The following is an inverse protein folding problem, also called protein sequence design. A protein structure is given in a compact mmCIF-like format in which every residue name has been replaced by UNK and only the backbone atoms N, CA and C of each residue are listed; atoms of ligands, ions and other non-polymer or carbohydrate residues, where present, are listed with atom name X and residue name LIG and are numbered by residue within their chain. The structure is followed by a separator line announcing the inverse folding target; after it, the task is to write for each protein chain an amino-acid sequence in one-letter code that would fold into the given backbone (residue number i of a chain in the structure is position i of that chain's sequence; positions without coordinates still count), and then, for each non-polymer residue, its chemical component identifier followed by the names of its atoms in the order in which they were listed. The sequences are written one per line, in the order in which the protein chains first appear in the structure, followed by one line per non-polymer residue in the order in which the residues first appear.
data_IF_505769145053
#
_entry.id   IF_505769145053
#
_cell.length_a   1.000
_cell.length_b   1.000
_cell.length_c   1.000
_cell.angle_alpha   90.00
_cell.angle_beta   90.00
_cell.angle_gamma   90.00
#
_symmetry.space_group_name_H-M   'P 1'
#
loop_
_entity.id
_entity.type
_entity.pdbx_description
1 polymer ?
#
# COMPACT_ATOMS: atom_id res chain seq x y z
N UNK A 1 -21.16 -5.74 -11.33
CA UNK A 1 -20.88 -6.27 -9.96
C UNK A 1 -19.64 -5.36 -9.43
N UNK A 2 -19.68 -5.40 -7.96
CA UNK A 2 -18.41 -5.12 -7.35
C UNK A 2 -17.31 -6.22 -7.48
N UNK A 3 -16.11 -5.79 -7.55
CA UNK A 3 -15.14 -7.08 -7.64
C UNK A 3 -13.79 -6.52 -6.59
N UNK A 4 -12.96 -6.93 -6.20
CA UNK A 4 -11.49 -7.05 -5.97
C UNK A 4 -10.47 -7.58 -6.95
N UNK A 5 -9.76 -6.65 -7.90
CA UNK A 5 -8.54 -7.22 -9.04
C UNK A 5 -7.62 -7.89 -7.73
N UNK A 6 -7.62 -9.20 -8.12
CA UNK A 6 -5.98 -9.78 -7.43
C UNK A 6 -5.29 -10.80 -8.57
N UNK A 7 -4.09 -10.42 -8.31
CA UNK A 7 -2.77 -11.28 -9.16
C UNK A 7 -4.01 -12.59 -9.71
N UNK A 8 -4.87 -13.59 -9.23
CA UNK A 8 -4.91 -14.71 -9.42
C UNK A 8 -6.35 -13.91 -10.37
N UNK A 9 -7.07 -12.79 -10.49
CA UNK A 9 -8.21 -12.46 -11.27
C UNK A 9 -9.45 -11.66 -10.34
N UNK A 10 -10.45 -11.37 -10.66
CA UNK A 10 -11.30 -10.68 -9.74
C UNK A 10 -12.41 -11.12 -9.36
N UNK A 11 -12.15 -10.95 -7.56
CA UNK A 11 -13.14 -11.87 -6.87
C UNK A 11 -14.20 -10.93 -5.99
N UNK A 12 -15.10 -10.96 -5.60
CA UNK A 12 -16.18 -10.56 -4.96
C UNK A 12 -15.40 -10.33 -3.62
N UNK A 13 -16.04 -8.99 -2.82
CA UNK A 13 -15.52 -8.30 -1.49
C UNK A 13 -15.57 -9.29 -0.54
N UNK A 14 -16.56 -10.18 -0.91
CA UNK A 14 -16.73 -11.02 0.72
C UNK A 14 -15.43 -12.43 0.75
N UNK A 15 -14.84 -12.72 0.12
CA UNK A 15 -13.49 -13.39 -0.52
C UNK A 15 -12.40 -12.92 -0.09
N UNK A 16 -12.38 -11.85 0.05
CA UNK A 16 -10.81 -11.02 0.48
C UNK A 16 -10.67 -11.44 1.95
N UNK A 17 -11.71 -11.81 2.99
CA UNK A 17 -11.46 -12.15 3.97
C UNK A 17 -10.10 -11.11 5.37
N UNK A 18 -9.12 -11.77 5.84
CA UNK A 18 -8.44 -11.09 6.79
C UNK A 18 -6.99 -10.44 5.85
N UNK A 19 -6.76 -8.88 5.60
CA UNK A 19 -6.04 -8.53 5.08
C UNK A 19 -5.42 -7.57 5.24
N UNK A 20 -4.08 -7.67 5.25
CA UNK A 20 -3.00 -6.79 5.62
C UNK A 20 -2.88 -5.67 4.11
N UNK A 21 -3.23 -4.24 4.66
CA UNK A 21 -3.74 -3.46 3.47
C UNK A 21 -2.31 -2.65 3.05
N UNK A 22 -1.15 -2.85 3.39
CA UNK A 22 -0.25 -2.40 2.84
C UNK A 22 1.15 -3.04 3.22
N UNK A 23 1.85 -4.12 2.36
CA UNK A 23 2.93 -4.14 2.25
C UNK A 23 3.91 -4.79 1.03
N UNK A 24 5.43 -4.96 1.64
CA UNK A 24 6.13 -5.67 0.46
C UNK A 24 6.39 -6.99 0.40
N UNK A 25 6.34 -7.82 -0.70
CA UNK A 25 6.65 -9.35 -0.90
C UNK A 25 8.79 -9.69 -1.24
N UNK A 26 8.12 -9.82 -2.12
CA UNK A 26 9.43 -9.75 -3.46
C UNK A 26 10.07 -8.25 -4.06
N UNK A 27 10.94 -7.83 -3.82
CA UNK A 27 11.01 -6.30 -4.62
C UNK A 27 12.64 -6.07 -4.45
N UNK A 28 12.97 -5.48 -5.55
CA UNK A 28 14.38 -4.94 -5.43
C UNK A 28 14.49 -3.57 -5.92
N UNK A 29 14.33 -2.59 -5.19
CA UNK A 29 14.25 -1.11 -5.58
C UNK A 29 15.88 -0.86 -6.00
N UNK A 30 15.84 -0.15 -7.31
CA UNK A 30 17.41 -0.07 -7.80
C UNK A 30 17.70 1.31 -7.63
N UNK A 31 17.32 2.62 -6.45
CA UNK A 31 17.60 3.13 -5.69
C UNK A 31 18.84 2.44 -4.50
N UNK A 32 17.88 1.58 -3.68
CA UNK A 32 19.01 0.95 -2.80
C UNK A 32 19.77 -0.28 -3.08
N UNK A 33 19.32 -0.66 -4.23
CA UNK A 33 20.60 -2.14 -4.72
C UNK A 33 21.85 -0.99 -5.09
N UNK A 34 21.38 0.05 -6.32
CA UNK A 34 22.92 0.91 -6.62
C UNK A 34 23.89 1.20 -5.22
N UNK A 35 23.08 1.07 -4.22
CA UNK A 35 23.41 1.93 -2.78
C UNK A 35 23.82 1.06 -1.72
N UNK A 36 24.05 -0.51 -2.44
CA UNK A 36 24.36 -0.94 -1.58
C UNK A 36 23.68 -1.66 -0.09
N UNK A 37 22.15 -1.05 0.12
CA UNK A 37 21.35 -0.81 1.51
C UNK A 37 20.71 -2.25 0.98
N UNK A 38 21.36 -3.56 1.62
CA UNK A 38 20.42 -4.50 1.37
C UNK A 38 19.53 -5.35 1.91
N UNK A 39 19.41 -4.52 3.34
CA UNK A 39 18.62 -4.81 4.25
C UNK A 39 16.92 -3.96 3.26
N UNK A 40 17.36 -3.44 2.49
CA UNK A 40 15.91 -3.12 1.80
C UNK A 40 15.52 -3.78 0.39
N UNK A 41 16.30 -5.20 0.61
CA UNK A 41 15.88 -5.48 -0.62
C UNK A 41 15.24 -6.76 -0.07
N UNK A 42 14.00 -7.50 -0.72
CA UNK A 42 13.13 -8.58 -0.36
C UNK A 42 13.52 -9.34 -1.38
N UNK A 43 14.64 -10.29 -1.34
CA UNK A 43 15.54 -10.75 -2.87
C UNK A 43 15.33 -12.10 -2.78
N UNK A 44 14.82 -12.90 -2.05
CA UNK A 44 14.51 -14.34 -1.81
C UNK A 44 12.92 -14.89 -1.69
N UNK A 45 12.55 -15.23 -2.71
CA UNK A 45 10.88 -16.04 -3.47
C UNK A 45 10.50 -16.79 -1.89
N UNK A 46 11.61 -17.52 -1.24
CA UNK A 46 11.36 -18.78 -0.58
C UNK A 46 11.43 -18.25 0.82
N UNK A 47 12.25 -17.36 1.13
CA UNK A 47 12.29 -16.54 2.49
C UNK A 47 11.40 -15.83 2.31
N UNK A 48 10.67 -15.03 1.84
CA UNK A 48 9.29 -14.50 1.30
C UNK A 48 7.95 -15.11 1.48
N UNK A 49 8.48 -16.42 1.04
CA UNK A 49 7.19 -17.47 1.04
C UNK A 49 6.85 -17.39 2.90
N UNK A 50 7.82 -18.05 3.19
CA UNK A 50 8.19 -19.16 4.63
C UNK A 50 6.86 -17.32 5.08
N UNK A 51 7.11 -16.58 5.60
CA UNK A 51 6.41 -15.45 6.08
C UNK A 51 5.04 -15.26 5.85
N UNK A 52 5.19 -15.15 4.34
CA UNK A 52 3.59 -14.99 3.23
C UNK A 52 2.95 -16.24 4.59
N UNK A 53 2.91 -17.64 4.16
CA UNK A 53 2.58 -19.05 5.00
C UNK A 53 2.68 -18.68 6.34
N UNK A 54 3.36 -18.57 7.14
CA UNK A 54 2.99 -18.16 8.30
C UNK A 54 1.92 -16.65 8.80
N UNK A 55 1.51 -16.33 8.49
CA UNK A 55 0.42 -15.10 8.12
C UNK A 55 -1.03 -16.16 7.61
N UNK A 56 -0.68 -16.99 6.46
CA UNK A 56 -1.31 -17.72 6.13
C UNK A 56 -2.04 -18.88 7.32
N UNK A 57 -0.68 -19.49 8.12
CA UNK A 57 -1.16 -20.16 9.35
C UNK A 57 -1.84 -19.59 10.33
N UNK A 58 -2.18 -17.95 10.32
CA UNK A 58 -2.82 -17.55 11.82
C UNK A 58 -4.04 -17.00 11.00
N UNK A 59 -4.92 -17.62 9.78
CA UNK A 59 -5.86 -16.86 9.08
C UNK A 59 -5.94 -16.07 8.46
N UNK A 60 -4.57 -15.27 7.82
CA UNK A 60 -4.53 -14.51 6.99
C UNK A 60 -5.20 -14.94 5.35
N UNK A 61 -5.89 -13.98 4.77
CA UNK A 61 -6.55 -14.65 3.35
C UNK A 61 -5.97 -13.53 2.61
N UNK A 62 -5.35 -12.15 2.73
CA UNK A 62 -4.97 -11.01 1.53
C UNK A 62 -4.08 -10.50 1.98
N UNK A 63 -3.18 -9.74 1.10
CA UNK A 63 -2.33 -9.11 1.24
C UNK A 63 -2.33 -7.76 -0.02
N UNK A 64 -1.99 -6.60 0.53
CA UNK A 64 -2.18 -5.91 -0.22
C UNK A 64 -0.66 -5.35 -0.94
N UNK A 65 0.19 -5.77 -1.81
CA UNK A 65 1.46 -5.82 -2.23
C UNK A 65 1.68 -4.06 -2.83
N UNK A 66 2.08 -3.19 -2.49
CA UNK A 66 2.41 -1.85 -2.36
C UNK A 66 3.36 -1.28 -3.43
N UNK A 67 4.45 -2.39 -3.88
CA UNK A 67 5.26 -2.43 -4.59
C UNK A 67 4.95 -1.77 -5.87
N UNK A 68 5.23 -0.54 -6.14
CA UNK A 68 5.19 0.14 -7.48
C UNK A 68 6.15 -0.17 -8.09
N UNK A 69 6.12 0.51 -9.33
CA UNK A 69 7.33 0.61 -10.84
C UNK A 69 8.99 0.89 -10.68
N UNK A 70 8.77 2.02 -9.10
CA UNK A 70 9.79 2.78 -9.16
C UNK A 70 10.48 1.68 -7.56
N UNK A 71 9.95 0.91 -7.61
CA UNK A 71 10.23 0.19 -6.20
C UNK A 71 10.32 -1.20 -6.55
N UNK A 72 10.72 -1.63 -7.73
CA UNK A 72 11.53 -3.09 -8.42
C UNK A 72 11.05 -3.89 -7.98
N UNK A 73 9.58 -4.09 -8.53
CA UNK A 73 9.00 -5.29 -8.60
C UNK A 73 9.64 -6.75 -9.09
N UNK A 74 8.82 -7.43 -7.71
CA UNK A 74 9.27 -9.18 -9.07
C UNK A 74 7.96 -9.87 -9.35
N UNK A 75 7.37 -9.47 -9.90
CA UNK A 75 5.66 -9.82 -9.99
C UNK A 75 5.26 -11.30 -10.17
N UNK A 76 6.00 -12.02 -10.80
CA UNK A 76 5.98 -13.36 -11.16
C UNK A 76 6.67 -14.07 -9.70
N UNK A 77 7.52 -14.11 -8.94
CA UNK A 77 7.57 -14.26 -7.81
C UNK A 77 6.59 -14.38 -6.69
N UNK A 78 6.16 -13.00 -6.59
CA UNK A 78 4.80 -12.75 -5.61
C UNK A 78 3.42 -13.65 -6.60
N UNK A 79 3.61 -13.82 -7.69
CA UNK A 79 2.29 -14.70 -7.87
C UNK A 79 2.72 -15.92 -7.65
N UNK A 80 3.85 -16.62 -7.75
CA UNK A 80 4.05 -17.90 -7.71
C UNK A 80 4.07 -18.13 -5.91
N UNK A 81 4.43 -17.24 -5.38
CA UNK A 81 4.03 -16.93 -3.60
C UNK A 81 2.42 -17.46 -3.53
N UNK A 82 1.34 -16.44 -4.20
CA UNK A 82 0.05 -16.33 -4.01
C UNK A 82 -0.82 -17.13 -4.62
N UNK A 83 0.21 -18.58 -5.62
CA UNK A 83 -0.66 -19.88 -6.29
C UNK A 83 -0.44 -20.91 -5.26
N UNK A 84 1.00 -20.91 -4.85
CA UNK A 84 1.91 -22.03 -4.00
C UNK A 84 0.75 -21.93 -2.48
N UNK A 85 0.63 -20.90 -1.84
CA UNK A 85 0.36 -20.66 -0.35
C UNK A 85 -1.67 -20.31 -0.93
N UNK A 86 -2.06 -20.62 -2.38
CA UNK A 86 -3.60 -20.09 -2.26
C UNK A 86 -3.69 -18.81 -1.01
N UNK A 87 -3.13 -17.74 -0.91
CA UNK A 87 -3.57 -16.13 -1.10
C UNK A 87 -3.77 -15.23 -1.72
N UNK A 88 -4.67 -14.58 -1.31
CA UNK A 88 -4.99 -13.56 -2.60
C UNK A 88 -3.68 -12.42 -2.07
N UNK A 89 -3.22 -11.82 -3.36
CA UNK A 89 -2.54 -10.97 -3.44
C UNK A 89 -3.55 -9.32 -4.40
N UNK A 90 -3.63 -8.10 -3.72
CA UNK A 90 -3.68 -7.09 -4.61
C UNK A 90 -2.59 -6.02 -5.13
N UNK A 91 -2.39 -6.20 -6.69
CA UNK A 91 -0.85 -5.62 -6.73
C UNK A 91 -1.31 -4.49 -7.14
N UNK A 92 -0.18 -3.59 -7.31
CA UNK A 92 -0.43 -2.00 -7.05
C UNK A 92 0.49 -0.91 -8.50
N UNK A 93 -0.32 -0.66 -9.54
CA UNK A 93 0.11 0.10 -10.65
C UNK A 93 0.89 1.79 -9.79
N UNK A 94 1.29 2.24 -10.90
CA UNK A 94 1.68 3.45 -10.78
C UNK A 94 2.88 3.81 -10.06
N UNK A 95 3.28 4.84 -9.01
CA UNK A 95 4.67 5.76 -8.39
C UNK A 95 4.28 5.46 -6.88
N UNK A 96 5.39 5.05 -6.06
CA UNK A 96 5.99 5.36 -4.95
C UNK A 96 6.48 6.97 -4.64
N UNK A 97 7.33 7.01 -4.80
CA UNK A 97 8.08 8.27 -4.12
C UNK A 97 9.20 9.01 -4.77
N UNK A 98 9.57 10.67 -4.96
CA UNK A 98 10.37 10.39 -5.91
C UNK A 98 11.87 10.32 -5.99
N UNK A 99 12.50 10.28 -4.43
CA UNK A 99 13.72 10.36 -4.81
C UNK A 99 14.08 8.92 -5.10
N UNK A 100 13.24 8.08 -4.88
CA UNK A 100 13.70 6.48 -5.70
C UNK A 100 13.82 7.07 -7.36
N UNK A 101 13.55 7.69 -7.95
CA UNK A 101 13.43 8.04 -9.74
C UNK A 101 14.83 8.49 -10.02
N UNK A 102 15.86 8.86 -8.80
CA UNK A 102 17.18 9.35 -9.26
C UNK A 102 18.00 7.67 -9.86
N UNK A 103 17.53 6.61 -9.77
CA UNK A 103 17.59 5.45 -9.96
C UNK A 103 17.09 4.99 -11.54
N UNK A 104 18.37 3.61 -11.89
CA UNK A 104 18.23 3.29 -13.23
C UNK A 104 16.87 2.56 -13.37
N UNK A 105 16.52 2.58 -14.63
CA UNK A 105 15.13 1.89 -14.98
C UNK A 105 15.95 0.52 -15.47
N UNK A 106 15.07 -0.35 -15.41
CA UNK A 106 15.32 -2.02 -15.29
C UNK A 106 15.27 -2.29 -16.93
N UNK A 107 16.38 -2.86 -17.53
CA UNK A 107 16.07 -3.20 -19.06
C UNK A 107 14.96 -3.73 -19.49
N UNK A 108 14.09 -4.60 -18.58
CA UNK A 108 12.77 -5.24 -18.87
C UNK A 108 11.86 -4.27 -19.14
N UNK A 109 11.87 -3.05 -17.98
CA UNK A 109 11.09 -2.27 -18.87
C UNK A 109 10.89 -1.10 -19.91
N UNK A 110 12.27 -0.69 -20.45
CA UNK A 110 12.35 -0.40 -21.75
C UNK A 110 11.32 -0.61 -22.92
N UNK A 111 11.26 -1.87 -22.89
CA UNK A 111 10.01 -1.86 -24.16
C UNK A 111 8.35 -1.69 -23.60
N UNK A 112 8.39 -1.11 -22.15
CA UNK A 112 6.94 -0.98 -21.65
C UNK A 112 7.23 0.78 -21.65
N UNK A 113 8.55 1.15 -21.25
CA UNK A 113 7.84 2.67 -20.91
C UNK A 113 8.91 3.69 -21.83
N UNK A 114 9.61 3.23 -22.09
CA UNK A 114 10.45 3.82 -23.78
C UNK A 114 12.04 3.75 -22.56
N UNK A 115 13.11 3.75 -24.18
CA UNK A 115 14.39 3.87 -23.61
C UNK A 115 14.88 5.25 -22.70
N UNK A 116 14.56 5.03 -21.73
CA UNK A 116 15.15 6.01 -20.46
C UNK A 116 15.93 5.80 -19.52
N UNK A 117 16.90 6.75 -19.12
CA UNK A 117 17.85 6.21 -18.09
C UNK A 117 17.45 5.92 -17.03
N UNK A 118 17.03 6.95 -15.83
CA UNK A 118 16.31 7.02 -15.14
C UNK A 118 14.75 7.28 -14.86
N UNK A 119 14.12 6.67 -13.89
CA UNK A 119 12.25 6.98 -13.55
C UNK A 119 12.32 8.56 -13.57
N UNK A 120 13.26 9.38 -12.76
CA UNK A 120 12.99 10.69 -13.04
C UNK A 120 12.72 11.54 -14.73
N UNK A 121 13.97 10.82 -15.23
CA UNK A 121 14.19 11.14 -16.85
C UNK A 121 12.74 11.09 -17.91
N UNK A 122 12.07 9.46 -17.30
CA UNK A 122 11.06 9.54 -18.03
C UNK A 122 9.76 9.64 -17.47
N UNK A 123 9.40 10.39 -16.30
CA UNK A 123 8.45 11.04 -15.65
C UNK A 123 8.56 12.27 -16.24
N UNK A 124 9.64 12.98 -16.49
CA UNK A 124 9.80 14.44 -16.68
C UNK A 124 9.24 14.59 -18.00
N UNK A 125 9.46 13.38 -19.28
CA UNK A 125 9.28 13.51 -20.29
C UNK A 125 8.33 13.69 -20.98
N UNK A 126 7.86 12.00 -20.24
CA UNK A 126 6.19 11.82 -20.63
C UNK A 126 5.39 12.57 -20.48
N UNK A 127 4.52 13.10 -21.09
CA UNK A 127 3.48 13.82 -20.91
C UNK A 127 2.38 13.07 -19.61
N UNK A 128 1.47 13.82 -19.14
CA UNK A 128 0.34 13.54 -17.86
C UNK A 128 -0.50 11.87 -18.81
N UNK A 129 -0.68 11.97 -19.68
CA UNK A 129 -1.57 11.01 -20.54
C UNK A 129 -0.95 10.07 -20.79
N UNK A 130 0.54 10.02 -21.35
CA UNK A 130 1.44 8.79 -21.62
C UNK A 130 1.57 8.21 -19.78
N UNK A 131 1.80 8.95 -18.65
CA UNK A 131 1.84 8.38 -17.65
C UNK A 131 0.77 8.13 -17.57
N UNK A 132 -0.93 8.40 -17.53
CA UNK A 132 -2.20 7.43 -17.18
C UNK A 132 -2.23 6.39 -18.10
N UNK A 133 -1.89 6.47 -19.45
CA UNK A 133 -1.95 5.86 -19.95
C UNK A 133 -0.97 3.97 -19.80
N UNK A 134 0.23 4.04 -19.08
CA UNK A 134 0.86 3.44 -18.49
C UNK A 134 0.02 2.59 -17.27
N UNK A 135 -0.34 3.33 -16.43
CA UNK A 135 -1.19 2.98 -15.01
C UNK A 135 -2.19 2.18 -15.44
N UNK A 136 -3.02 2.62 -16.56
CA UNK A 136 -4.17 2.17 -16.66
C UNK A 136 -3.80 0.76 -17.71
N UNK A 137 -2.79 0.58 -18.14
CA UNK A 137 -2.38 -0.67 -18.78
C UNK A 137 -1.67 -1.20 -17.92
N UNK A 138 -1.73 -1.14 -16.71
CA UNK A 138 -1.00 -1.93 -15.85
C UNK A 138 -2.10 -2.55 -14.91
N UNK A 139 -2.93 -1.85 -14.71
CA UNK A 139 -4.84 -2.37 -14.73
C UNK A 139 -5.48 -3.15 -15.28
N UNK A 140 -5.37 -2.69 -16.50
CA UNK A 140 -5.98 -3.57 -17.57
C UNK A 140 -5.81 -4.74 -18.46
N UNK A 141 -3.95 -4.61 -18.46
CA UNK A 141 -3.09 -5.56 -19.31
C UNK A 141 -2.58 -6.40 -18.46
N UNK A 142 -1.93 -5.46 -17.41
CA UNK A 142 -0.73 -6.21 -16.40
C UNK A 142 0.29 -5.76 -16.36
N UNK A 143 0.44 -6.04 -15.18
CA UNK A 143 2.18 -5.11 -14.28
C UNK A 143 3.09 -5.79 -15.44
N UNK A 144 4.04 -4.97 -16.04
CA UNK A 144 5.30 -5.09 -16.18
C UNK A 144 5.75 -5.83 -17.34
N UNK A 145 4.24 -6.17 -18.63
CA UNK A 145 3.83 -7.18 -19.42
C UNK A 145 4.04 -8.79 -19.54
N UNK A 146 3.53 -8.79 -18.21
CA UNK A 146 2.84 -10.00 -17.26
C UNK A 146 1.52 -9.83 -17.12
N UNK A 147 0.73 -11.32 -17.60
CA UNK A 147 -0.91 -11.23 -17.76
C UNK A 147 -1.39 -10.35 -16.38
N UNK A 148 -0.32 -10.24 -14.95
CA UNK A 148 -0.79 -10.49 -13.81
C UNK A 148 -1.64 -8.53 -13.45
N UNK A 149 -2.60 -8.84 -13.53
CA UNK A 149 -3.35 -7.21 -13.24
C UNK A 149 -2.92 -6.87 -11.78
N UNK A 150 -2.67 -5.14 -11.77
CA UNK A 150 -2.82 -4.73 -10.54
C UNK A 150 -3.94 -4.20 -10.15
N UNK A 151 -4.68 -4.30 -8.80
CA UNK A 151 -5.71 -4.54 -8.24
C UNK A 151 -6.20 -2.96 -7.55
N UNK A 152 -4.65 -1.67 -7.48
CA UNK A 152 -4.64 -0.28 -7.54
C UNK A 152 -4.34 0.57 -8.29
N UNK A 153 -4.24 1.27 -7.83
CA UNK A 153 -3.18 2.81 -8.37
C UNK A 153 -2.72 3.58 -7.44
N UNK A 154 -1.38 4.09 -7.59
CA UNK A 154 -0.69 4.60 -6.33
C UNK A 154 0.12 5.96 -6.85
N UNK A 155 0.53 6.66 -6.20
CA UNK A 155 1.15 7.71 -6.14
C UNK A 155 2.07 8.67 -4.55
N UNK A 156 2.93 9.14 -4.77
CA UNK A 156 2.72 9.61 -3.57
C UNK A 156 4.42 10.56 -3.66
N UNK A 157 4.11 11.44 -2.38
CA UNK A 157 5.11 13.09 -2.28
C UNK A 157 6.09 12.89 -1.19
N UNK A 158 6.77 13.83 -1.34
CA UNK A 158 8.11 13.45 -0.34
C UNK A 158 7.56 14.54 0.97
N UNK A 159 8.81 14.58 1.90
CA UNK A 159 9.03 14.94 2.99
C UNK A 159 8.44 16.99 3.21
N UNK A 160 6.76 17.16 3.83
CA UNK A 160 6.86 18.15 3.65
C UNK A 160 6.88 19.01 2.34
N UNK A 161 6.59 18.26 1.49
CA UNK A 161 6.73 19.02 -0.10
C UNK A 161 5.81 17.95 -0.79
N UNK A 162 5.30 18.66 -2.09
CA UNK A 162 4.80 17.84 -3.59
C UNK A 162 5.72 18.79 -4.17
N UNK A 163 6.64 18.02 -4.88
CA UNK A 163 7.49 18.23 -6.32
C UNK A 163 6.45 18.40 -7.46
N UNK A 164 6.83 19.25 -8.35
CA UNK A 164 5.86 19.29 -9.66
C UNK A 164 6.11 18.20 -10.63
N UNK A 165 6.85 17.50 -10.39
CA UNK A 165 6.92 15.88 -10.67
C UNK A 165 5.82 14.75 -10.25
N UNK A 166 5.83 14.99 -9.02
CA UNK A 166 4.70 14.37 -7.65
C UNK A 166 3.58 14.59 -8.12
N UNK A 167 3.25 15.87 -8.10
CA UNK A 167 1.82 16.19 -8.63
C UNK A 167 1.74 15.88 -9.67
N UNK A 168 2.34 15.92 -11.09
CA UNK A 168 2.45 15.71 -12.35
C UNK A 168 1.80 13.92 -11.90
N UNK A 169 2.89 13.04 -11.63
CA UNK A 169 2.28 11.85 -11.19
C UNK A 169 1.02 11.09 -10.47
N UNK A 170 1.01 12.05 -9.51
CA UNK A 170 -0.54 12.42 -8.78
C UNK A 170 -1.77 13.03 -9.44
N UNK A 171 -1.70 13.64 -10.66
CA UNK A 171 -2.77 13.64 -11.98
C UNK A 171 -2.95 12.65 -12.63
N UNK A 172 -1.60 12.04 -13.09
CA UNK A 172 -1.85 10.72 -13.80
C UNK A 172 -2.59 9.88 -13.52
N UNK A 173 -2.33 9.59 -12.27
CA UNK A 173 -3.28 8.35 -11.40
C UNK A 173 -4.32 8.93 -10.75
N UNK A 174 -4.71 9.65 -10.81
CA UNK A 174 -6.19 10.24 -10.51
C UNK A 174 -7.30 9.94 -12.00
N UNK A 175 -6.40 10.40 -13.02
CA UNK A 175 -7.02 9.87 -14.55
C UNK A 175 -7.18 9.06 -14.44
N UNK A 176 -5.96 7.48 -13.69
CA UNK A 176 -5.80 6.47 -14.80
C UNK A 176 -7.29 5.85 -13.43
N UNK A 177 -7.26 6.29 -12.15
CA UNK A 177 -8.42 5.90 -11.35
C UNK A 177 -10.30 6.33 -12.05
N UNK A 178 -9.95 7.47 -13.00
CA UNK A 178 -11.64 8.03 -13.96
C UNK A 178 -11.57 6.32 -14.75
N UNK A 179 -10.50 6.51 -15.12
CA UNK A 179 -10.53 5.21 -16.53
C UNK A 179 -10.70 3.68 -15.93
N UNK A 180 -9.78 3.67 -15.34
CA UNK A 180 -10.51 2.02 -14.76
C UNK A 180 -11.18 1.76 -13.54
N UNK A 181 -11.42 2.91 -12.69
CA UNK A 181 -12.58 2.69 -11.17
C UNK A 181 -11.40 2.06 -10.03
N UNK A 182 -10.13 1.53 -10.49
CA UNK A 182 -9.56 1.22 -9.41
C UNK A 182 -9.16 1.85 -8.42
N UNK A 183 -8.98 1.25 -7.08
CA UNK A 183 -8.97 1.91 -5.84
C UNK A 183 -7.72 3.20 -5.72
N UNK A 184 -7.72 3.81 -5.10
CA UNK A 184 -6.22 4.87 -4.78
C UNK A 184 -5.45 4.80 -3.82
N UNK A 185 -3.93 4.48 -3.44
CA UNK A 185 -3.23 4.67 -2.50
C UNK A 185 -2.30 5.42 -2.80
N UNK A 186 -1.93 6.37 -1.40
CA UNK A 186 -0.74 6.93 -1.52
C UNK A 186 0.12 6.42 -0.59
N UNK A 187 1.48 6.91 -1.08
CA UNK A 187 2.70 7.33 -0.26
C UNK A 187 2.78 8.81 0.48
N UNK A 188 2.61 8.81 1.63
CA UNK A 188 3.61 9.97 2.57
C UNK A 188 4.26 10.49 3.35
N UNK A 189 5.27 10.57 2.87
CA UNK A 189 6.39 10.82 3.44
C UNK A 189 6.22 11.00 5.20
N UNK A 190 6.96 10.37 5.92
CA UNK A 190 6.87 10.54 7.47
C UNK A 190 5.01 11.50 7.85
N UNK A 191 3.81 10.45 7.09
CA UNK A 191 2.68 10.77 7.61
C UNK A 191 2.16 12.60 6.97
N UNK A 192 3.16 12.91 6.29
CA UNK A 192 2.97 14.89 5.73
C UNK A 192 2.07 14.48 4.59
N UNK A 193 1.87 15.83 4.05
CA UNK A 193 1.38 16.24 3.11
C UNK A 193 -0.17 15.95 2.46
N UNK A 194 -0.77 14.81 3.24
CA UNK A 194 -1.93 14.34 2.75
C UNK A 194 -2.87 15.29 2.41
N UNK A 195 -3.36 16.68 3.28
CA UNK A 195 -4.02 17.51 3.17
C UNK A 195 -4.11 18.25 1.79
N UNK A 196 -2.71 18.37 1.54
CA UNK A 196 -2.54 18.92 0.15
C UNK A 196 -2.74 17.76 -0.72
N UNK A 197 -2.42 16.72 -0.69
CA UNK A 197 -2.87 15.83 -1.89
C UNK A 197 -3.97 15.60 -1.99
N UNK A 198 -4.68 16.00 -1.19
CA UNK A 198 -6.64 15.72 -1.08
C UNK A 198 -7.23 17.33 -1.76
N UNK A 199 -6.49 18.40 -1.76
CA UNK A 199 -6.67 19.28 -2.34
C UNK A 199 -6.13 19.54 -4.18
N UNK A 200 -5.21 18.29 -4.55
CA UNK A 200 -4.89 18.17 -5.76
C UNK A 200 -6.04 17.37 -5.98
N UNK A 201 -6.30 16.25 -5.43
CA UNK A 201 -7.47 14.75 -6.12
C UNK A 201 -8.57 15.89 -6.15
N UNK A 202 -9.16 16.66 -5.24
CA UNK A 202 -10.33 17.08 -5.49
C UNK A 202 -10.21 18.21 -6.71
N UNK A 203 -9.21 18.47 -7.17
CA UNK A 203 -8.77 19.21 -8.76
C UNK A 203 -9.32 18.33 -9.35
N UNK A 204 -8.59 17.39 -9.49
CA UNK A 204 -9.20 16.44 -10.64
C UNK A 204 -10.64 15.36 -10.35
N UNK A 205 -11.09 15.97 -9.41
CA UNK A 205 -12.61 15.71 -9.36
C UNK A 205 -12.40 14.15 -8.74
N UNK A 206 -11.77 14.20 -7.92
CA UNK A 206 -12.01 12.68 -7.16
C UNK A 206 -12.15 12.53 -5.99
N UNK A 207 -13.58 11.40 -5.65
CA UNK A 207 -14.35 11.04 -4.43
C UNK A 207 -13.31 10.25 -3.60
N UNK A 208 -13.12 10.96 -2.28
CA UNK A 208 -12.18 11.08 -1.48
C UNK A 208 -12.28 9.63 -0.86
N UNK A 209 -13.49 9.05 -0.62
CA UNK A 209 -13.84 7.62 -0.57
C UNK A 209 -13.30 6.79 -1.28
N UNK A 210 -12.69 7.17 -2.10
CA UNK A 210 -12.24 5.90 -2.97
C UNK A 210 -10.08 5.85 -2.66
N UNK A 211 -9.90 7.12 -2.08
CA UNK A 211 -8.38 6.83 -1.45
C UNK A 211 -8.24 6.53 -0.23
N UNK A 212 -7.27 5.82 -0.02
CA UNK A 212 -6.37 5.74 1.18
C UNK A 212 -5.43 6.19 1.27
N UNK A 213 -4.61 6.71 2.29
CA UNK A 213 -3.60 7.22 3.04
C UNK A 213 -2.69 6.28 3.49
N UNK A 214 -1.39 6.18 3.23
CA UNK A 214 -0.31 5.94 3.56
C UNK A 214 0.26 6.17 4.75
N UNK A 215 0.44 5.62 5.53
CA UNK A 215 2.26 6.03 6.74
C UNK A 215 0.70 7.29 7.79
N UNK A 216 -0.07 7.07 8.14
CA UNK A 216 -0.91 7.68 8.75
C UNK A 216 -0.55 7.54 10.21
N UNK A 217 0.17 6.76 10.58
CA UNK A 217 0.90 6.43 11.65
C UNK A 217 2.06 7.12 12.53
N UNK A 218 2.56 7.76 11.06
CA UNK A 218 4.14 8.21 10.93
C UNK A 218 4.02 9.76 11.52
N UNK A 219 2.87 10.28 11.40
CA UNK A 219 2.44 11.66 11.96
C UNK A 219 1.10 11.29 13.07
N UNK A 220 1.54 11.14 14.48
CA UNK A 220 0.83 11.06 15.46
C UNK A 220 -0.13 12.11 15.94
N UNK A 221 -0.78 12.74 15.15
CA UNK A 221 -1.81 14.01 15.14
C UNK A 221 -3.18 13.45 15.36
N UNK A 222 -3.96 13.47 16.24
CA UNK A 222 -5.43 13.55 16.42
C UNK A 222 -6.03 14.58 15.40
N UNK A 223 -5.82 15.76 15.67
CA UNK A 223 -6.09 16.85 14.64
C UNK A 223 -6.20 16.61 13.80
N UNK A 224 -5.02 16.53 12.68
CA UNK A 224 -4.22 16.33 11.10
C UNK A 224 -5.45 14.72 10.97
N UNK A 225 -5.40 13.57 11.71
CA UNK A 225 -6.04 12.48 10.94
C UNK A 225 -7.71 13.40 11.04
N UNK A 226 -8.13 13.58 11.79
CA UNK A 226 -9.22 13.80 11.72
C UNK A 226 -10.22 14.71 10.44
N UNK A 227 -8.42 15.64 10.42
CA UNK A 227 -9.04 16.54 9.07
C UNK A 227 -9.34 15.49 7.62
N UNK A 228 -8.08 14.79 7.31
CA UNK A 228 -8.75 13.74 6.99
C UNK A 228 -9.50 13.02 6.60
N UNK A 229 -10.24 12.17 7.86
CA UNK A 229 -11.11 11.24 8.18
C UNK A 229 -12.43 12.01 7.98
N UNK A 230 -12.71 12.97 8.02
CA UNK A 230 -14.04 14.17 7.55
C UNK A 230 -13.96 14.37 5.78
N UNK A 231 -12.94 13.66 5.10
CA UNK A 231 -13.40 13.65 3.90
C UNK A 231 -13.98 12.09 3.08
N UNK A 232 -14.06 11.55 3.90
CA UNK A 232 -14.52 9.58 3.97
C UNK A 232 -13.13 8.72 3.17
N UNK A 233 -11.84 9.33 3.32
CA UNK A 233 -10.92 8.77 2.81
C UNK A 233 -10.49 7.61 4.28
N UNK A 234 -9.88 6.41 3.87
CA UNK A 234 -8.98 5.76 4.52
C UNK A 234 -7.62 5.76 5.21
N UNK A 235 -7.70 5.86 5.93
CA UNK A 235 -6.28 5.91 6.89
C UNK A 235 -5.41 5.15 7.48
N UNK A 236 -4.71 4.47 6.59
CA UNK A 236 -3.38 3.22 6.54
C UNK A 236 -2.34 3.83 7.96
N UNK A 237 -2.76 3.14 8.99
CA UNK A 237 -1.77 2.73 10.21
C UNK A 237 -0.73 1.44 9.86
N UNK A 238 0.31 1.51 9.14
CA UNK A 238 1.05 0.80 8.22
C UNK A 238 1.67 0.59 8.90
N UNK A 239 2.42 1.28 10.11
CA UNK A 239 4.00 1.11 11.08
C UNK A 239 3.75 0.43 11.92
N UNK A 240 2.81 -0.71 12.05
CA UNK A 240 2.80 -1.23 13.38
C UNK A 240 3.79 -2.14 13.68
N UNK A 241 4.37 -2.19 14.60
CA UNK A 241 5.84 -2.90 15.35
C UNK A 241 6.75 -1.49 15.17
N UNK A 242 6.53 -0.87 14.40
CA UNK A 242 8.12 0.16 14.12
C UNK A 242 8.44 1.43 15.21
N UNK A 243 8.84 0.28 16.50
CA UNK A 243 9.31 1.01 17.88
C UNK A 243 10.28 2.76 17.83
N UNK A 244 11.07 2.16 16.27
CA UNK A 244 12.14 3.26 16.09
C UNK A 244 11.17 4.42 15.73
N UNK A 245 9.56 4.77 15.19
CA UNK A 245 8.99 6.11 15.29
C UNK A 245 8.17 5.81 16.06
N UNK A 246 7.69 5.06 16.51
CA UNK A 246 6.50 5.99 18.14
C UNK A 246 6.59 3.90 18.82
N UNK A 247 6.22 4.47 20.65
CA UNK A 247 5.64 2.92 20.35
C UNK A 247 4.13 2.68 20.72
N UNK A 248 3.85 1.22 20.50
CA UNK A 248 2.74 0.78 20.21
C UNK A 248 1.62 1.67 20.75
N UNK A 249 1.41 1.84 21.80
CA UNK A 249 0.50 2.64 22.68
C UNK A 249 0.49 4.21 22.00
N UNK A 250 0.77 4.72 21.23
CA UNK A 250 0.91 5.73 20.44
C UNK A 250 0.23 5.43 19.05
N UNK A 251 -0.01 4.31 18.53
CA UNK A 251 -0.61 4.13 17.20
C UNK A 251 -1.97 3.60 17.80
N UNK A 252 -2.07 2.88 18.74
CA UNK A 252 -3.41 2.07 19.29
C UNK A 252 -3.72 3.14 20.03
N UNK A 253 -3.40 4.53 20.88
CA UNK A 253 -4.01 5.70 20.79
C UNK A 253 -4.64 6.31 19.95
N UNK A 254 -4.16 6.94 18.57
CA UNK A 254 -4.37 7.66 17.69
C UNK A 254 -5.59 6.86 16.55
N UNK A 255 -5.51 5.32 16.70
CA UNK A 255 -6.66 4.76 16.07
C UNK A 255 -8.00 4.84 16.90
N UNK A 256 -7.86 4.73 18.16
CA UNK A 256 -8.86 4.97 19.08
C UNK A 256 -9.21 5.92 19.23
N UNK A 257 -8.54 7.40 18.92
CA UNK A 257 -8.83 8.54 18.76
C UNK A 257 -10.11 8.90 18.02
N UNK A 258 -9.66 7.88 16.68
CA UNK A 258 -10.68 8.11 15.13
C UNK A 258 -12.09 7.26 15.65
N UNK A 259 -11.68 6.26 15.94
CA UNK A 259 -12.97 5.36 16.51
C UNK A 259 -14.13 6.07 17.42
N UNK A 260 -13.48 6.72 18.35
CA UNK A 260 -13.92 7.89 19.38
C UNK A 260 -14.90 8.94 18.64
N UNK A 261 -14.03 8.85 17.33
CA UNK A 261 -15.54 10.28 16.89
C UNK A 261 -16.01 9.39 15.80
N UNK A 262 -15.80 8.24 15.57
CA UNK A 262 -16.63 7.87 14.53
C UNK A 262 -16.35 7.59 13.21
N UNK A 263 -14.75 7.17 13.13
CA UNK A 263 -14.22 6.96 12.21
C UNK A 263 -13.99 5.45 11.88
N UNK A 264 -14.61 4.68 12.50
CA UNK A 264 -13.99 3.27 12.80
C UNK A 264 -13.98 2.23 11.13
N UNK A 265 -15.02 2.83 10.39
CA UNK A 265 -14.81 2.33 8.55
C UNK A 265 -14.14 3.41 7.82
N UNK A 266 -12.94 3.90 8.40
CA UNK A 266 -11.83 4.35 7.57
C UNK A 266 -10.55 3.85 8.06
N UNK A 267 -10.71 3.33 9.08
CA UNK A 267 -9.78 2.67 9.73
C UNK A 267 -8.76 1.27 8.59
N UNK A 268 -7.38 1.43 8.21
CA UNK A 268 -6.32 0.14 7.39
C UNK A 268 -5.86 -0.12 8.64
N UNK A 269 -5.07 -1.23 8.40
CA UNK A 269 -3.84 -1.81 9.40
C UNK A 269 -2.84 -2.63 8.53
N UNK A 270 -1.67 -2.59 8.90
CA UNK A 270 -0.42 -3.15 7.91
C UNK A 270 0.59 -3.12 8.96
N UNK A 271 1.75 -3.71 8.32
CA UNK A 271 3.27 -3.69 8.65
C UNK A 271 4.34 -3.10 7.96
N UNK A 272 3.64 -2.92 6.41
CA UNK A 272 4.63 -2.16 6.02
C UNK A 272 5.74 -2.59 5.94
N UNK A 273 6.19 -3.96 5.44
CA UNK A 273 7.18 -5.44 5.78
C UNK A 273 8.50 -5.03 5.12
N UNK A 274 8.87 -3.52 4.43
CA UNK A 274 9.69 -3.63 3.72
C UNK A 274 11.58 -3.60 3.91
N UNK A 275 11.47 -4.89 4.68
CA UNK A 275 13.06 -5.42 4.82
C UNK A 275 13.37 -6.82 5.33
N UNK A 276 14.46 -6.86 5.06
CA UNK A 276 15.02 -8.41 5.57
C UNK A 276 15.12 -8.38 6.84
N UNK A 277 15.17 -7.19 7.80
CA UNK A 277 15.52 -7.39 9.26
C UNK A 277 14.01 -7.27 10.38
N UNK A 278 13.07 -7.20 9.16
CA UNK A 278 11.51 -7.14 9.36
C UNK A 278 10.98 -8.63 9.43
N UNK A 279 11.51 -8.86 8.16
CA UNK A 279 10.84 -10.50 7.79
C UNK A 279 11.57 -11.91 8.90
N UNK A 280 10.55 -12.75 9.23
CA UNK A 280 11.23 -13.17 10.03
C UNK A 280 12.08 -14.68 9.64
N UNK A 281 12.05 -14.97 8.32
CA UNK A 281 12.71 -15.49 7.84
C UNK A 281 13.69 -15.16 7.14
N UNK A 282 13.99 -14.00 6.84
CA UNK A 282 15.61 -13.16 6.68
C UNK A 282 16.19 -13.09 7.58
N UNK A 283 15.80 -12.32 8.51
CA UNK A 283 16.92 -12.15 9.26
C UNK A 283 15.99 -11.94 10.88
N UNK A 284 15.22 -12.66 11.34
CA UNK A 284 14.81 -12.87 12.68
C UNK A 284 13.36 -12.19 12.52
N UNK A 285 13.50 -10.96 12.10
CA UNK A 285 12.12 -10.20 12.58
C UNK A 285 10.90 -10.45 13.00
N UNK A 286 10.04 -9.43 12.72
CA UNK A 286 9.39 -9.77 14.00
C UNK A 286 7.88 -10.41 12.94
N UNK A 287 8.52 -10.45 11.23
CA UNK A 287 7.60 -11.26 10.36
C UNK A 287 6.17 -11.11 10.00
N UNK A 288 5.69 -11.36 9.28
CA UNK A 288 3.93 -11.08 8.78
C UNK A 288 2.69 -12.14 9.96
N UNK A 289 3.53 -12.67 10.71
CA UNK A 289 2.70 -12.93 11.76
C UNK A 289 2.32 -12.26 12.79
N UNK A 290 3.48 -10.99 13.05
CA UNK A 290 3.13 -10.23 13.91
C UNK A 290 1.95 -9.71 14.21
N UNK A 291 1.51 -9.04 13.40
CA UNK A 291 -0.01 -7.99 13.29
C UNK A 291 -1.17 -9.16 14.18
N UNK A 292 -0.95 -10.04 13.41
CA UNK A 292 -2.78 -11.11 13.45
C UNK A 292 -1.97 -12.03 14.72
N UNK A 293 -0.58 -12.42 14.70
CA UNK A 293 -0.50 -13.27 16.09
C UNK A 293 -0.44 -12.65 17.23
N UNK A 294 -0.09 -11.71 17.68
CA UNK A 294 0.22 -10.72 18.53
C UNK A 294 -0.21 -9.00 18.73
N UNK A 295 -0.35 -8.65 18.22
CA UNK A 295 -0.40 -7.14 17.98
C UNK A 295 -2.36 -7.17 18.24
N UNK A 296 -3.12 -7.91 17.34
CA UNK A 296 -4.41 -8.31 17.06
C UNK A 296 -4.99 -8.52 18.72
N UNK A 297 -4.57 -9.39 19.58
CA UNK A 297 -5.20 -10.04 20.82
C UNK A 297 -4.85 -8.76 21.41
N UNK A 298 -3.32 -7.73 21.42
CA UNK A 298 -3.24 -6.81 22.46
C UNK A 298 -4.38 -5.33 21.88
N UNK A 299 -4.78 -5.51 20.98
CA UNK A 299 -5.24 -4.16 20.08
C UNK A 299 -6.70 -4.67 21.27
N UNK A 300 -7.25 -5.84 20.76
CA UNK A 300 -8.45 -6.20 21.72
C UNK A 300 -8.45 -5.88 23.06
N UNK A 301 -7.47 -6.52 23.91
CA UNK A 301 -7.11 -6.43 25.56
C UNK A 301 -7.68 -4.43 25.64
N UNK A 302 -6.91 -4.05 25.13
CA UNK A 302 -6.65 -1.94 25.26
C UNK A 302 -7.35 -1.72 25.05
N UNK A 303 -8.72 -2.16 23.80
CA UNK A 303 -9.75 -1.74 23.27
C UNK A 303 -11.05 -1.47 24.36
N UNK A 304 -10.89 -2.76 24.90
CA UNK A 304 -11.73 -3.11 25.99
C UNK A 304 -11.73 -2.88 26.23
N UNK A 305 -10.69 -2.65 27.21
CA UNK A 305 -10.16 -1.90 28.77
C UNK A 305 -10.38 -0.43 28.43
N UNK A 306 -10.37 0.43 27.50
CA UNK A 306 -11.59 1.74 26.84
C UNK A 306 -12.84 1.30 26.88
N UNK A 307 -13.85 0.81 27.02
CA UNK A 307 -14.91 0.28 26.78
C UNK A 307 -15.58 0.66 25.25
N UNK A 308 -14.53 0.08 24.71
CA UNK A 308 -14.76 -0.01 22.98
C UNK A 308 -14.77 -1.86 22.71
N UNK A 309 -15.66 -1.77 21.47
CA UNK A 309 -15.98 -3.50 21.51
C UNK A 309 -14.60 -3.68 20.03
N UNK A 310 -13.53 -4.45 20.73
CA UNK A 310 -12.08 -4.61 19.73
C UNK A 310 -12.18 -5.29 18.94
N UNK A 311 -13.12 -6.69 19.33
CA UNK A 311 -13.08 -7.73 18.41
C UNK A 311 -13.86 -6.73 17.08
N UNK A 312 -15.01 -6.37 17.30
CA UNK A 312 -15.78 -5.93 16.08
C UNK A 312 -14.89 -5.20 15.31
N UNK A 313 -14.19 -3.79 16.31
CA UNK A 313 -12.96 -3.25 15.39
C UNK A 313 -12.03 -3.81 14.95
N UNK A 314 -11.35 -4.93 15.50
CA UNK A 314 -10.62 -6.15 14.52
C UNK A 314 -11.37 -6.51 13.37
N UNK A 315 -12.72 -6.43 13.37
CA UNK A 315 -13.12 -7.19 12.08
C UNK A 315 -13.41 -6.22 10.84
N UNK A 316 -13.53 -5.09 11.46
CA UNK A 316 -13.80 -3.70 10.36
C UNK A 316 -12.17 -3.49 9.93
N UNK A 317 -11.21 -2.96 10.65
CA UNK A 317 -10.00 -2.96 10.05
C UNK A 317 -9.30 -3.87 9.05
N UNK A 318 -9.61 -4.93 9.25
CA UNK A 318 -8.85 -6.53 8.77
C UNK A 318 -9.97 -6.84 7.39
N UNK A 319 -10.98 -6.90 7.85
CA UNK A 319 -12.32 -7.77 6.91
C UNK A 319 -12.83 -6.15 6.34
N UNK A 320 -14.07 -5.54 6.98
CA UNK A 320 -15.11 -4.89 6.25
C UNK A 320 -14.36 -3.47 5.40
N UNK A 321 -13.19 -3.19 6.19
CA UNK A 321 -12.80 -1.79 5.58
C UNK A 321 -11.62 -2.24 4.49
N UNK A 322 -11.26 -3.19 4.46
CA UNK A 322 -10.01 -3.81 3.09
C UNK A 322 -11.18 -3.95 2.13
N UNK A 323 -12.40 -4.51 2.56
CA UNK A 323 -13.22 -4.81 1.44
C UNK A 323 -14.14 -3.93 0.69
N UNK A 324 -14.30 -2.79 1.63
CA UNK A 324 -14.55 -1.83 0.99
C UNK A 324 -13.86 -0.95 0.22
N UNK A 325 -12.99 -0.50 0.68
CA UNK A 325 -11.33 0.10 -0.05
C UNK A 325 -11.41 0.01 -1.14
N UNK A 326 -10.68 -2.01 -0.96
CA UNK A 326 -10.18 -2.81 -2.52
C UNK A 326 -11.26 -2.72 -3.77
N UNK A 327 -12.39 -2.58 -3.38
CA UNK A 327 -13.12 -3.03 -4.22
C UNK A 327 -13.39 -2.18 -5.73
N UNK A 328 -13.49 -1.88 -7.11
CA UNK A 328 -13.40 -1.31 -8.05
C UNK A 328 -14.86 -0.62 -7.75
N UNK A 329 -14.78 0.78 -8.34
CA UNK A 329 -15.69 1.77 -8.13
C UNK A 329 -16.52 2.23 -9.34
N UNK A 330 -16.99 0.90 -9.92
CA UNK A 330 -18.46 1.23 -11.24
C UNK A 330 -19.09 2.02 -10.99
#
# INVERSE_FOLDING_TARGET
MAFIRTLKGDIQPEELGFTYSHEHIVCRPAYWAERGADDLLLDDKEKSKLDVQDFKNHGGRSIVDATAVDYGRDVQAVKEISDELDIHIVGTAGFNKSFLWDAKIKEELRPIIGNYHTYAEWIDRASVNELTEFVVREIEDGLEGTPFKAGQVKFGTGYNRITPLEEKTLRAVARAHHETKAPMHSHTEAGTMGLEQIELLRSEGIDLQYMSFGHMDRNPDPYYHEQIARTGAFLSFDGIAKIKYAPESTRIHCILELVKKGYEDQILVSGDTARKTYYKHYDFGLGLEYIIAKWVPRFIDDANRQGFDGEKLVHKFFIDNPARCFTFKK
#
